data_IF_349946571034
#
_entry.id   IF_349946571034
#
_cell.length_a   1.000
_cell.length_b   1.000
_cell.length_c   1.000
_cell.angle_alpha   90.00
_cell.angle_beta   90.00
_cell.angle_gamma   90.00
#
_symmetry.space_group_name_H-M   'P 1'
#
loop_
_entity.id
_entity.type
_entity.pdbx_description
1 polymer ?
#
# COMPACT_ATOMS: atom_id res chain seq x y z
N UNK A 1 18.49 1.16 -4.14
CA UNK A 1 17.36 1.83 -4.52
C UNK A 1 16.92 3.14 -3.26
N UNK A 2 17.46 2.94 -2.11
CA UNK A 2 16.92 4.14 -1.23
C UNK A 2 17.91 5.39 -0.96
N UNK A 3 18.98 5.34 -2.18
CA UNK A 3 19.93 6.60 -1.59
C UNK A 3 19.09 7.66 -3.10
N UNK A 4 18.84 7.34 -4.08
CA UNK A 4 17.95 8.12 -4.65
C UNK A 4 17.01 9.31 -4.41
N UNK A 5 16.08 8.77 -3.63
CA UNK A 5 14.84 9.75 -3.33
C UNK A 5 15.04 10.44 -1.79
N UNK A 6 16.49 10.16 -0.88
CA UNK A 6 17.11 10.65 -0.27
C UNK A 6 17.04 12.07 -1.02
N UNK A 7 17.84 12.26 -1.77
CA UNK A 7 18.41 13.23 -2.70
C UNK A 7 18.13 14.63 -3.02
N UNK A 8 16.66 13.73 -3.37
CA UNK A 8 15.16 14.52 -4.03
C UNK A 8 15.00 15.40 -2.59
N UNK A 9 14.81 14.81 -1.64
CA UNK A 9 14.19 15.53 -0.94
C UNK A 9 15.39 16.84 0.04
N UNK A 10 16.36 16.49 0.13
CA UNK A 10 17.32 17.27 0.15
C UNK A 10 17.37 18.15 -0.47
N UNK A 11 17.44 17.95 -1.89
CA UNK A 11 17.15 19.25 -3.39
C UNK A 11 15.80 20.05 -2.83
N UNK A 12 14.74 19.55 -2.67
CA UNK A 12 13.63 20.00 -2.01
C UNK A 12 13.63 21.32 -1.34
N UNK A 13 14.28 20.35 -0.07
CA UNK A 13 14.37 21.58 1.26
C UNK A 13 15.45 22.30 1.14
N UNK A 14 16.89 22.66 0.35
CA UNK A 14 17.19 23.32 0.21
C UNK A 14 16.86 24.23 -0.96
N UNK A 15 15.83 24.28 -1.94
CA UNK A 15 15.24 24.90 -3.00
C UNK A 15 13.83 25.71 -2.37
N UNK A 16 13.79 25.45 -1.05
CA UNK A 16 12.52 25.82 0.18
C UNK A 16 13.00 26.82 0.66
N UNK A 17 14.51 26.24 1.24
CA UNK A 17 15.21 27.50 2.23
C UNK A 17 15.50 28.59 1.87
N UNK A 18 15.93 28.53 0.40
CA UNK A 18 16.17 29.51 -0.46
C UNK A 18 15.49 30.15 -0.80
N UNK A 19 14.40 29.83 -1.21
CA UNK A 19 12.94 30.47 -1.71
C UNK A 19 12.16 31.16 -0.49
N UNK A 20 12.12 30.52 0.45
CA UNK A 20 11.34 31.40 2.32
C UNK A 20 12.59 32.31 2.54
N UNK A 21 13.49 32.73 2.33
CA UNK A 21 14.46 33.41 2.27
C UNK A 21 14.16 34.85 1.79
N UNK A 22 13.83 34.11 0.46
CA UNK A 22 13.64 35.39 -0.42
C UNK A 22 12.22 36.02 -0.41
N UNK A 23 11.53 35.65 0.28
CA UNK A 23 9.67 35.64 0.91
C UNK A 23 10.34 36.89 2.03
N UNK A 24 10.98 35.81 3.20
CA UNK A 24 10.86 36.93 4.02
C UNK A 24 11.48 38.47 3.50
N UNK A 25 12.37 38.68 3.05
CA UNK A 25 13.04 39.78 2.74
C UNK A 25 12.14 40.75 1.76
N UNK A 26 10.53 40.30 1.60
CA UNK A 26 9.71 41.42 1.08
C UNK A 26 9.77 41.61 -0.80
N UNK A 27 10.54 40.70 -0.98
CA UNK A 27 10.68 40.98 -2.55
C UNK A 27 9.81 40.22 -3.38
N UNK A 28 9.36 39.36 -2.74
CA UNK A 28 8.19 38.19 -3.41
C UNK A 28 7.20 38.59 -4.54
N UNK A 29 7.08 38.26 -5.50
CA UNK A 29 5.95 38.53 -6.85
C UNK A 29 5.27 37.44 -6.22
N UNK A 30 4.04 38.03 -6.68
CA UNK A 30 2.41 37.24 -7.07
C UNK A 30 3.60 35.28 -7.49
N UNK A 31 4.14 35.50 -8.85
CA UNK A 31 4.59 34.35 -8.60
C UNK A 31 5.34 33.61 -8.24
N UNK A 32 6.06 34.14 -7.07
CA UNK A 32 6.77 33.61 -6.07
C UNK A 32 6.45 32.87 -5.32
N UNK A 33 5.24 33.32 -5.20
CA UNK A 33 4.25 32.65 -3.92
C UNK A 33 3.28 31.39 -4.81
N UNK A 34 2.86 31.26 -5.94
CA UNK A 34 2.19 30.48 -6.46
C UNK A 34 3.25 29.10 -6.92
N UNK A 35 4.58 29.21 -7.05
CA UNK A 35 5.95 28.05 -7.21
C UNK A 35 5.92 27.83 -6.18
N UNK A 36 5.99 28.55 -4.67
CA UNK A 36 6.00 27.98 -3.15
C UNK A 36 5.37 27.14 -2.89
N UNK A 37 3.83 27.28 -3.49
CA UNK A 37 2.10 26.70 -3.02
C UNK A 37 2.65 25.18 -3.79
N UNK A 38 2.78 24.99 -5.20
CA UNK A 38 3.10 24.30 -5.89
C UNK A 38 4.11 23.42 -5.43
N UNK A 39 5.26 23.91 -5.01
CA UNK A 39 6.62 22.89 -4.70
C UNK A 39 5.86 22.51 -3.33
N UNK A 40 5.44 23.48 -2.58
CA UNK A 40 4.75 22.65 -0.91
C UNK A 40 3.48 21.66 -0.84
N UNK A 41 2.82 21.72 -2.10
CA UNK A 41 1.64 20.88 -2.10
C UNK A 41 2.91 19.30 -2.68
N UNK A 42 3.67 19.65 -4.18
CA UNK A 42 4.74 17.95 -4.57
C UNK A 42 5.15 17.84 -3.55
N UNK A 43 5.82 18.33 -2.54
CA UNK A 43 6.61 17.83 -1.25
C UNK A 43 5.61 16.63 -0.67
N UNK A 44 4.37 17.64 -0.23
CA UNK A 44 3.68 17.28 1.21
C UNK A 44 2.77 15.75 0.47
N UNK A 45 2.91 16.11 -1.16
CA UNK A 45 1.90 14.82 -1.36
C UNK A 45 3.01 13.54 -1.97
N UNK A 46 4.43 14.17 -1.95
CA UNK A 46 5.16 12.73 -2.30
C UNK A 46 5.88 12.28 -0.61
N UNK A 47 5.76 13.15 0.51
CA UNK A 47 5.91 12.73 1.61
C UNK A 47 4.89 11.66 2.28
N UNK A 48 3.55 12.26 1.78
CA UNK A 48 2.41 10.89 2.14
C UNK A 48 2.30 9.81 1.56
N UNK A 49 2.75 9.83 -0.19
CA UNK A 49 2.63 9.16 -0.85
C UNK A 49 3.83 7.48 -0.58
N UNK A 50 5.01 8.52 -0.39
CA UNK A 50 6.00 7.49 0.30
C UNK A 50 5.33 6.54 1.80
N UNK A 51 5.50 7.49 2.53
CA UNK A 51 4.66 7.00 3.73
C UNK A 51 3.69 6.12 4.02
N UNK A 52 3.09 6.48 3.55
CA UNK A 52 1.57 5.41 2.56
C UNK A 52 2.09 4.09 2.46
N UNK A 53 3.36 4.27 0.98
CA UNK A 53 4.13 2.87 0.88
C UNK A 53 4.70 2.47 2.02
N UNK A 54 5.29 2.82 2.59
CA UNK A 54 6.36 2.50 3.92
C UNK A 54 5.71 2.03 5.17
N UNK A 55 4.42 2.70 6.03
CA UNK A 55 4.06 2.33 7.08
C UNK A 55 2.50 1.72 6.73
N UNK A 56 1.99 1.65 5.52
CA UNK A 56 0.62 0.94 5.11
C UNK A 56 -0.40 1.97 5.66
N UNK A 57 -0.21 3.03 5.58
CA UNK A 57 -1.22 4.19 6.26
C UNK A 57 -2.96 4.01 6.14
N UNK A 58 -3.16 2.76 4.92
CA UNK A 58 -4.58 2.73 4.34
C UNK A 58 -5.04 3.60 3.51
N UNK A 59 -3.87 4.81 2.64
CA UNK A 59 -4.44 5.32 1.95
C UNK A 59 -4.35 5.35 0.86
N UNK A 60 -5.62 5.12 0.50
CA UNK A 60 -6.05 4.48 -1.25
C UNK A 60 -7.41 4.31 -0.96
N UNK A 61 -7.69 4.29 -2.62
CA UNK A 61 -8.97 3.63 -3.05
C UNK A 61 -9.29 2.84 -3.21
N UNK A 62 -10.33 2.33 -1.98
CA UNK A 62 -10.96 0.82 -1.86
C UNK A 62 -10.99 -0.17 -3.54
N UNK A 63 -10.48 -1.05 -3.78
CA UNK A 63 -11.21 -1.46 -5.58
C UNK A 63 -11.44 -2.70 -5.27
N UNK A 64 -12.67 -3.00 -6.02
CA UNK A 64 -13.42 -4.30 -6.14
C UNK A 64 -12.86 -5.39 -6.54
N UNK A 65 -12.84 -6.13 -5.35
CA UNK A 65 -12.56 -7.72 -5.68
C UNK A 65 -12.88 -8.35 -7.10
N UNK A 66 -12.29 -8.59 -7.76
CA UNK A 66 -12.00 -9.85 -8.78
C UNK A 66 -11.09 -10.82 -8.84
N UNK A 67 -11.24 -11.69 -9.18
CA UNK A 67 -10.33 -13.50 -9.73
C UNK A 67 -8.93 -12.57 -10.72
N UNK A 68 -9.34 -11.91 -11.70
CA UNK A 68 -8.70 -11.17 -12.62
C UNK A 68 -8.01 -9.73 -11.81
N UNK A 69 -9.01 -9.16 -11.08
CA UNK A 69 -8.03 -7.84 -10.45
C UNK A 69 -6.95 -8.31 -9.76
N UNK A 70 -6.89 -9.10 -8.56
CA UNK A 70 -6.33 -9.89 -7.68
C UNK A 70 -4.85 -10.55 -8.44
N UNK A 71 -5.18 -11.07 -9.38
CA UNK A 71 -3.71 -11.79 -10.25
C UNK A 71 -3.14 -11.15 -10.89
N UNK A 72 -3.60 -9.69 -11.75
CA UNK A 72 -2.82 -8.41 -11.98
C UNK A 72 -2.53 -7.54 -10.75
N UNK A 73 -3.13 -7.56 -10.12
CA UNK A 73 -2.60 -6.30 -8.65
C UNK A 73 -1.21 -6.75 -7.87
N UNK A 74 -0.40 -5.93 -8.25
CA UNK A 74 1.14 -6.71 -7.30
C UNK A 74 0.66 -6.88 -5.97
N UNK A 75 1.27 -8.21 -4.92
CA UNK A 75 0.83 -8.18 -3.77
C UNK A 75 1.07 -7.06 -2.96
N UNK A 76 1.89 -5.98 -2.62
CA UNK A 76 1.77 -4.73 -2.12
C UNK A 76 0.50 -4.62 -2.28
N UNK A 77 0.22 -4.02 -2.96
CA UNK A 77 -1.16 -3.46 -3.29
C UNK A 77 -3.12 -4.12 -2.92
N UNK A 78 -2.70 -5.32 -2.67
CA UNK A 78 -4.01 -6.59 -2.65
C UNK A 78 -4.63 -5.74 -1.63
N UNK A 79 -4.15 -5.34 -0.09
CA UNK A 79 -4.77 -4.86 0.52
C UNK A 79 -6.00 -4.07 0.54
N UNK A 80 -5.80 -3.23 -0.57
CA UNK A 80 -7.02 -2.31 -1.26
C UNK A 80 -8.03 -3.21 -1.40
N UNK A 81 -8.32 -4.88 -1.91
CA UNK A 81 -8.99 -5.54 -2.36
C UNK A 81 -9.53 -6.38 -1.15
N UNK A 82 -8.82 -6.58 0.19
CA UNK A 82 -9.16 -7.75 1.02
C UNK A 82 -10.81 -7.09 1.71
N UNK A 83 -10.84 -5.87 2.17
CA UNK A 83 -12.23 -5.89 2.39
C UNK A 83 -13.04 -6.19 1.90
N UNK A 84 -13.42 -6.05 0.02
CA UNK A 84 -14.27 -6.14 -0.77
C UNK A 84 -14.21 -8.35 -1.17
N UNK A 85 -13.05 -8.35 -0.59
CA UNK A 85 -12.68 -10.20 -1.19
C UNK A 85 -13.87 -10.22 0.19
N UNK A 86 -13.41 -10.10 1.44
CA UNK A 86 -14.09 -10.38 2.49
C UNK A 86 -15.60 -10.19 2.74
N UNK A 87 -16.12 -9.20 2.22
CA UNK A 87 -17.45 -9.05 2.36
C UNK A 87 -18.43 -9.37 0.86
N UNK A 88 -17.97 -9.66 -0.11
CA UNK A 88 -18.51 -10.19 -1.23
C UNK A 88 -18.42 -11.60 -1.58
N UNK A 89 -17.07 -12.31 -0.92
CA UNK A 89 -16.52 -13.85 -0.88
C UNK A 89 -17.20 -14.48 0.29
N UNK A 90 -17.77 -15.52 0.77
CA UNK A 90 -17.93 -15.92 1.65
C UNK A 90 -16.55 -17.31 1.62
N UNK A 91 -15.59 -16.97 2.08
CA UNK A 91 -14.35 -17.63 1.98
C UNK A 91 -14.18 -19.01 3.01
N UNK A 92 -14.77 -18.59 4.58
CA UNK A 92 -15.06 -19.43 5.40
C UNK A 92 -16.03 -20.67 4.89
N UNK A 93 -15.93 -21.70 5.18
CA UNK A 93 -16.21 -22.89 4.52
C UNK A 93 -15.82 -23.22 2.91
N UNK A 94 -15.44 -22.90 2.53
CA UNK A 94 -14.61 -23.07 0.78
C UNK A 94 -13.37 -24.24 1.14
N UNK A 95 -13.35 -24.90 0.12
CA UNK A 95 -12.05 -26.16 0.25
C UNK A 95 -10.91 -24.97 -0.22
N UNK A 96 -9.68 -25.65 0.38
CA UNK A 96 -8.21 -24.99 -0.29
C UNK A 96 -8.24 -24.95 -1.45
N UNK A 97 -8.68 -25.85 -2.56
CA UNK A 97 -8.45 -25.33 -4.02
C UNK A 97 -9.33 -24.80 -4.46
N UNK A 98 -10.77 -24.64 -3.84
CA UNK A 98 -11.43 -23.12 -4.24
C UNK A 98 -10.69 -21.87 -4.01
N UNK A 99 -9.85 -21.77 -2.90
CA UNK A 99 -9.24 -20.35 -2.42
C UNK A 99 -7.86 -20.82 -3.45
N UNK A 100 -7.35 -21.22 -3.76
CA UNK A 100 -6.35 -21.49 -4.66
C UNK A 100 -6.61 -20.87 -6.04
N UNK A 101 -7.81 -21.38 -6.40
CA UNK A 101 -8.46 -21.14 -7.70
C UNK A 101 -8.85 -19.95 -8.16
N UNK A 102 -9.29 -19.35 -6.80
CA UNK A 102 -9.61 -17.96 -6.73
C UNK A 102 -8.49 -17.33 -6.59
N UNK A 103 -7.65 -17.19 -6.09
CA UNK A 103 -6.85 -16.53 -5.25
C UNK A 103 -5.42 -16.42 -5.78
N UNK A 104 -4.94 -17.72 -6.62
CA UNK A 104 -4.36 -18.19 -7.05
C UNK A 104 -2.86 -19.26 -6.33
N UNK A 105 -1.91 -18.74 -6.18
CA UNK A 105 -0.96 -20.24 -5.40
C UNK A 105 -0.48 -18.61 -4.01
N UNK A 106 -0.42 -19.42 -2.93
CA UNK A 106 -0.07 -18.86 -1.95
C UNK A 106 1.28 -18.15 -1.94
N UNK A 107 1.28 -16.99 -1.32
CA UNK A 107 2.63 -16.50 -1.53
C UNK A 107 3.59 -16.71 -0.33
N UNK A 108 3.18 -17.43 0.97
CA UNK A 108 4.21 -17.54 2.21
C UNK A 108 3.95 -19.04 2.58
N UNK A 109 2.84 -19.32 2.66
CA UNK A 109 2.54 -20.76 3.31
C UNK A 109 1.46 -21.21 2.56
N UNK A 110 1.73 -22.73 2.04
CA UNK A 110 0.61 -23.58 1.29
C UNK A 110 0.84 -25.11 1.81
N UNK A 111 0.14 -25.05 3.16
CA UNK A 111 0.10 -26.49 3.74
C UNK A 111 -1.09 -26.85 3.68
N UNK A 112 -1.24 -28.32 4.30
CA UNK A 112 -2.31 -28.33 4.74
C UNK A 112 -3.27 -27.91 5.66
N UNK A 113 -3.03 -27.22 6.80
CA UNK A 113 -3.43 -26.18 7.44
C UNK A 113 -3.60 -24.96 7.45
N UNK A 114 -2.83 -23.90 6.36
CA UNK A 114 -2.72 -22.69 6.30
C UNK A 114 -2.08 -22.39 5.17
N UNK A 115 -2.72 -21.48 4.51
CA UNK A 115 -3.28 -20.54 3.10
C UNK A 115 -2.44 -19.08 3.62
N UNK A 116 -1.44 -18.81 3.34
CA UNK A 116 -0.89 -17.11 3.18
C UNK A 116 -0.44 -16.36 2.07
N UNK A 117 -1.38 -15.63 2.03
CA UNK A 117 -0.89 -14.73 0.76
C UNK A 117 -0.55 -12.97 1.50
N UNK A 118 0.60 -12.93 0.50
CA UNK A 118 0.64 -11.18 0.58
C UNK A 118 0.11 -10.64 0.25
N UNK A 119 -0.42 -9.28 1.48
CA UNK A 119 -1.52 -8.43 0.62
C UNK A 119 -0.52 -6.91 0.67
N UNK A 120 0.13 -6.67 1.33
CA UNK A 120 1.06 -5.51 1.49
C UNK A 120 2.17 -5.40 2.15
N UNK A 121 3.17 -4.64 1.28
CA UNK A 121 4.30 -4.76 1.80
C UNK A 121 5.28 -4.09 2.19
N UNK A 122 5.61 -3.53 3.48
CA UNK A 122 6.00 -2.57 3.85
C UNK A 122 7.41 -2.58 4.97
N UNK A 123 7.32 -1.76 6.15
CA UNK A 123 8.11 -2.15 7.52
C UNK A 123 7.96 -3.33 7.73
N UNK A 124 6.49 -3.67 7.94
CA UNK A 124 5.80 -4.98 8.63
C UNK A 124 5.05 -5.33 7.31
N UNK A 125 5.59 -6.90 6.60
CA UNK A 125 4.31 -7.11 5.23
C UNK A 125 3.05 -7.36 6.03
N UNK A 126 2.24 -7.46 5.93
CA UNK A 126 0.77 -8.12 5.63
C UNK A 126 0.20 -9.54 4.73
N UNK A 127 -0.10 -10.27 5.82
CA UNK A 127 -0.77 -11.26 4.80
C UNK A 127 -2.32 -11.42 5.23
N UNK A 128 -2.71 -12.11 4.39
CA UNK A 128 -4.16 -12.66 4.29
C UNK A 128 -4.29 -14.04 4.51
N UNK A 129 -4.17 -14.51 5.93
CA UNK A 129 -4.09 -16.07 5.95
C UNK A 129 -5.61 -16.55 6.61
N UNK A 130 -4.92 -17.63 5.71
CA UNK A 130 -6.64 -18.73 5.41
C UNK A 130 -6.17 -20.14 6.81
N UNK A 131 -6.84 -20.25 7.62
CA UNK A 131 -6.59 -21.63 8.62
C UNK A 131 -7.57 -22.39 8.00
N UNK A 132 -6.79 -23.67 8.06
CA UNK A 132 -7.99 -24.96 7.30
C UNK A 132 -8.00 -26.11 8.34
N UNK A 133 -8.82 -26.77 8.56
CA UNK A 133 -9.53 -27.52 9.40
C UNK A 133 -9.75 -29.09 8.18
N UNK A 134 -9.07 -30.09 8.07
CA UNK A 134 -9.39 -31.21 6.80
C UNK A 134 -9.60 -30.38 5.91
N UNK A 135 -8.94 -29.85 5.16
CA UNK A 135 -9.03 -28.96 3.73
C UNK A 135 -9.55 -27.93 3.68
N UNK A 136 -10.99 -27.36 4.60
CA UNK A 136 -11.76 -26.67 4.53
C UNK A 136 -11.33 -24.88 5.24
N UNK A 137 -11.83 -23.43 5.31
CA UNK A 137 -11.23 -22.81 5.66
C UNK A 137 -12.14 -22.21 6.74
N UNK A 138 -11.32 -22.55 7.85
CA UNK A 138 -12.45 -22.20 9.21
C UNK A 138 -12.42 -20.96 9.76
N UNK A 139 -11.37 -20.12 9.28
CA UNK A 139 -10.99 -18.68 9.38
C UNK A 139 -9.93 -17.86 8.49
N UNK A 140 -10.21 -16.87 8.24
CA UNK A 140 -9.57 -15.54 7.63
C UNK A 140 -9.61 -14.44 8.02
N UNK A 141 -7.73 -14.32 8.45
CA UNK A 141 -7.63 -13.03 8.96
C UNK A 141 -6.58 -12.42 8.37
N UNK A 142 -6.14 -10.98 9.08
CA UNK A 142 -5.01 -10.29 8.30
C UNK A 142 -4.34 -9.99 9.23
N UNK A 143 -3.11 -10.40 9.33
CA UNK A 143 -1.69 -10.56 9.68
C UNK A 143 -0.66 -9.26 9.51
N UNK A 144 -0.24 -9.02 10.69
CA UNK A 144 1.20 -8.69 10.47
C UNK A 144 2.32 -8.72 10.90
N UNK A 145 3.23 -9.30 10.43
CA UNK A 145 4.50 -10.00 10.29
C UNK A 145 5.59 -8.88 10.79
#
# INVERSE_FOLDING_TARGET
MLRSGIWLILMGAAVFLVWSVRLFRGKATKVHWCVACVLTISLVGNGIWNANRYFDLGIGVPKTFSAENWAKTAPAERHFMVNDLQNSTALVGRSADEVRSLLGAPDYADTDTCLSYLIAQGVDDKTLDFTLENGIVTKAEQISH
#
